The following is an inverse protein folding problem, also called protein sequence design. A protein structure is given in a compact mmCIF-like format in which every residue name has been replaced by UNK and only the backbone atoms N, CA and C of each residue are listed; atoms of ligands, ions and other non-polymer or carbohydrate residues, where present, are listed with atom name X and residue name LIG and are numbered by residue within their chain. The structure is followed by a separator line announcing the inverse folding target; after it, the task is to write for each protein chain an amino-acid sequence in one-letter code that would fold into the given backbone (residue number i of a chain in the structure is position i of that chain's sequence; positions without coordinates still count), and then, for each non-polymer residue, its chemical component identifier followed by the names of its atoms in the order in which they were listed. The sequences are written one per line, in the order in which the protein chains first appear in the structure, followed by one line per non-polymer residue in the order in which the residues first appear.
data_IF_157224287671
#
_entry.id   IF_157224287671
#
_cell.length_a   1.000
_cell.length_b   1.000
_cell.length_c   1.000
_cell.angle_alpha   90.00
_cell.angle_beta   90.00
_cell.angle_gamma   90.00
#
_symmetry.space_group_name_H-M   'P 1'
#
loop_
_entity.id
_entity.type
_entity.pdbx_description
1 polymer ?
#
# COMPACT_ATOMS: atom_id res chain seq x y z
N UNK A 1 20.92 25.59 -7.49
CA UNK A 1 20.13 24.70 -7.60
C UNK A 1 19.12 24.29 -6.44
N UNK A 2 18.09 24.65 -5.79
CA UNK A 2 17.22 24.23 -4.56
C UNK A 2 16.73 23.11 -4.59
N UNK A 3 17.89 21.74 -3.74
CA UNK A 3 17.37 20.48 -3.54
C UNK A 3 16.17 20.43 -3.42
N UNK A 4 15.11 19.39 -3.64
CA UNK A 4 14.28 18.65 -4.45
C UNK A 4 13.50 18.60 -3.16
N UNK A 5 12.48 19.25 -2.22
CA UNK A 5 11.84 18.52 -1.24
C UNK A 5 12.00 17.23 -0.81
N UNK A 6 11.88 16.80 0.73
CA UNK A 6 12.02 15.78 0.83
C UNK A 6 10.87 15.18 1.36
N UNK A 7 9.84 15.72 1.76
CA UNK A 7 8.00 16.19 2.18
C UNK A 7 7.35 17.03 1.29
N UNK A 8 6.23 16.53 0.55
CA UNK A 8 5.08 17.59 0.63
C UNK A 8 3.88 16.73 0.72
N UNK A 9 2.84 17.40 0.76
CA UNK A 9 1.72 17.20 1.59
C UNK A 9 0.51 17.37 0.55
N UNK A 10 -0.55 16.94 0.05
CA UNK A 10 -1.99 17.24 -0.90
C UNK A 10 -2.27 16.48 0.01
N UNK A 11 -3.96 16.88 -0.43
CA UNK A 11 -5.59 16.51 -0.45
C UNK A 11 -6.26 16.12 -1.29
N UNK A 12 -6.92 14.91 -1.38
CA UNK A 12 -6.89 14.65 -3.06
C UNK A 12 -8.54 14.09 -2.31
N UNK A 13 -10.01 14.53 -3.06
CA UNK A 13 -11.36 14.30 -2.31
C UNK A 13 -11.57 13.07 -3.76
N UNK A 14 -11.80 11.74 -2.52
CA UNK A 14 -12.23 10.37 -3.35
C UNK A 14 -13.29 10.06 -2.39
N UNK A 15 -14.34 10.13 -3.32
CA UNK A 15 -15.65 9.30 -3.04
C UNK A 15 -16.25 9.88 -1.36
N UNK A 16 -16.35 11.76 -1.59
CA UNK A 16 -17.09 12.01 -0.91
C UNK A 16 -15.51 12.47 0.02
N UNK A 17 -14.86 11.59 0.52
CA UNK A 17 -13.70 11.38 1.93
C UNK A 17 -12.39 12.52 1.07
N UNK A 18 -12.31 13.15 2.27
CA UNK A 18 -10.74 14.21 2.11
C UNK A 18 -9.72 13.85 2.74
N UNK A 19 -9.05 13.28 1.85
CA UNK A 19 -7.65 12.32 1.98
C UNK A 19 -6.43 12.78 1.95
N UNK A 20 -5.81 12.94 3.08
CA UNK A 20 -4.51 13.60 3.48
C UNK A 20 -3.51 12.86 2.77
N UNK A 21 -2.36 12.83 1.90
CA UNK A 21 -1.75 12.25 1.49
C UNK A 21 -0.19 12.69 1.92
N UNK A 22 0.78 12.06 2.27
CA UNK A 22 1.90 13.01 2.75
C UNK A 22 2.63 11.68 1.97
N UNK A 23 3.42 12.40 0.91
CA UNK A 23 4.79 11.90 0.17
C UNK A 23 6.24 12.52 0.63
N UNK A 24 7.03 11.13 0.94
CA UNK A 24 8.05 11.70 1.85
C UNK A 24 9.56 10.33 1.56
N UNK A 25 10.71 11.01 1.84
CA UNK A 25 11.95 10.22 1.77
C UNK A 25 12.35 10.69 3.00
N UNK A 26 11.93 11.53 3.96
CA UNK A 26 12.48 11.89 5.33
C UNK A 26 12.11 10.89 6.06
N UNK A 27 12.57 10.58 6.93
CA UNK A 27 12.91 9.57 7.72
C UNK A 27 11.78 10.02 9.24
N UNK A 28 11.92 10.76 9.46
CA UNK A 28 11.43 12.12 10.74
C UNK A 28 9.64 11.77 10.35
N UNK A 29 9.51 12.43 8.99
CA UNK A 29 8.24 12.28 8.66
C UNK A 29 7.42 10.71 8.58
N UNK A 30 8.41 9.85 8.13
CA UNK A 30 8.21 8.40 7.98
C UNK A 30 7.85 7.74 9.15
N UNK A 31 8.64 8.10 10.34
CA UNK A 31 8.38 7.78 11.64
C UNK A 31 6.80 8.11 12.79
N UNK A 32 6.68 9.81 12.11
CA UNK A 32 5.76 10.22 12.36
C UNK A 32 4.28 10.07 12.10
N UNK A 33 4.29 9.50 10.71
CA UNK A 33 3.34 9.15 10.15
C UNK A 33 2.92 7.54 10.10
N UNK A 34 3.81 6.78 10.18
CA UNK A 34 3.66 5.19 10.56
C UNK A 34 2.85 5.36 12.31
N UNK A 35 3.76 6.36 13.05
CA UNK A 35 3.24 6.56 14.97
C UNK A 35 1.30 7.00 14.73
N UNK A 36 0.84 7.71 13.55
CA UNK A 36 -0.05 7.99 13.54
C UNK A 36 -1.30 7.40 13.52
N UNK A 37 -0.97 6.13 12.11
CA UNK A 37 -1.69 4.84 12.19
C UNK A 37 -1.70 3.54 13.83
N UNK A 38 -0.96 4.02 14.29
CA UNK A 38 -0.78 3.24 15.77
C UNK A 38 -1.81 4.23 16.60
N UNK A 39 -2.51 4.61 16.18
CA UNK A 39 -3.57 5.54 16.97
C UNK A 39 -4.86 4.53 17.24
N UNK A 40 -5.49 4.70 18.85
CA UNK A 40 -6.67 3.13 18.53
C UNK A 40 -7.54 3.66 17.55
N UNK A 41 -7.88 2.66 17.07
CA UNK A 41 -9.64 3.03 16.49
C UNK A 41 -10.74 3.04 17.93
N UNK A 42 -11.68 3.68 17.64
CA UNK A 42 -12.81 4.17 18.56
C UNK A 42 -13.37 2.74 19.17
N UNK A 43 -13.50 1.77 18.23
CA UNK A 43 -14.03 0.25 18.48
C UNK A 43 -12.94 -0.46 18.89
N UNK A 44 -11.92 -0.66 18.96
CA UNK A 44 -10.82 -1.90 19.57
C UNK A 44 -10.93 -2.79 18.24
N UNK A 45 -11.48 -2.17 17.10
CA UNK A 45 -11.32 -3.21 16.14
C UNK A 45 -10.24 -3.27 15.04
N UNK A 46 -9.97 -4.77 14.65
CA UNK A 46 -8.83 -4.43 13.92
C UNK A 46 -8.37 -3.95 12.94
N UNK A 47 -7.12 -3.30 13.13
CA UNK A 47 -6.94 -2.19 11.90
C UNK A 47 -6.62 -2.47 10.61
N UNK A 48 -7.17 -1.67 9.76
CA UNK A 48 -6.87 -2.33 8.02
C UNK A 48 -6.32 -1.60 7.52
N UNK A 49 -5.27 -1.45 6.60
CA UNK A 49 -4.06 -0.67 6.22
C UNK A 49 -4.37 -0.87 4.55
N UNK A 50 -4.51 -0.26 3.81
CA UNK A 50 -4.25 -0.09 2.45
C UNK A 50 -2.69 -0.06 2.19
N UNK A 51 -2.33 -1.21 1.23
CA UNK A 51 -0.77 -1.25 1.10
C UNK A 51 -0.36 -1.72 -0.90
N UNK A 52 0.15 -0.86 -0.96
CA UNK A 52 0.85 -1.22 -2.01
C UNK A 52 2.26 -0.38 -2.37
N UNK A 53 3.34 -1.35 -3.76
CA UNK A 53 4.44 -1.16 -3.87
C UNK A 53 4.87 -1.23 -5.46
N UNK A 54 5.48 0.05 -5.46
CA UNK A 54 5.45 0.60 -7.14
C UNK A 54 7.30 0.48 -7.59
N UNK A 55 7.46 -0.63 -8.76
CA UNK A 55 8.32 -0.53 -9.35
C UNK A 55 8.64 -0.22 -10.47
N UNK A 56 10.17 -0.31 -10.43
CA UNK A 56 11.07 0.29 -11.90
C UNK A 56 12.29 -0.60 -12.03
N UNK A 57 12.52 -0.68 -13.91
CA UNK A 57 13.51 -1.83 -14.28
C UNK A 57 14.86 -0.73 -13.53
N UNK A 58 15.81 -1.28 -13.36
CA UNK A 58 17.02 -0.85 -13.85
C UNK A 58 17.62 -1.12 -14.74
N UNK A 59 18.04 -0.35 -16.28
CA UNK A 59 18.81 -0.30 -17.08
C UNK A 59 19.71 -1.10 -17.08
N UNK A 60 20.94 -0.82 -16.33
CA UNK A 60 22.22 -1.16 -16.25
C UNK A 60 22.84 -2.59 -15.60
N UNK A 61 21.57 -3.42 -15.32
CA UNK A 61 21.77 -4.73 -15.38
C UNK A 61 21.95 -5.89 -16.21
N UNK A 62 22.57 -6.37 -16.62
CA UNK A 62 22.90 -7.67 -17.91
C UNK A 62 21.90 -8.97 -17.49
N UNK A 63 21.11 -8.64 -16.78
CA UNK A 63 20.25 -9.85 -15.82
C UNK A 63 19.32 -10.47 -17.20
N UNK A 64 19.23 -11.64 -17.35
CA UNK A 64 18.27 -12.61 -17.93
C UNK A 64 16.62 -12.30 -17.49
N UNK A 65 16.58 -11.87 -18.54
CA UNK A 65 14.77 -11.67 -18.86
C UNK A 65 14.23 -12.94 -18.33
N UNK A 66 12.95 -12.20 -17.08
CA UNK A 66 12.45 -13.49 -16.23
C UNK A 66 13.25 -13.80 -14.67
N UNK A 67 14.21 -12.56 -14.16
CA UNK A 67 14.29 -12.72 -12.77
C UNK A 67 13.97 -11.06 -12.09
N UNK A 68 13.51 -11.47 -10.72
CA UNK A 68 13.40 -10.34 -9.92
C UNK A 68 14.58 -9.35 -10.05
N UNK A 69 15.68 -9.74 -9.73
CA UNK A 69 16.87 -9.37 -9.80
C UNK A 69 17.38 -8.07 -10.59
N UNK A 70 16.28 -7.16 -11.74
CA UNK A 70 16.37 -6.14 -12.49
C UNK A 70 15.28 -5.03 -11.62
N UNK A 71 14.57 -5.49 -11.00
CA UNK A 71 13.96 -3.87 -10.55
C UNK A 71 14.23 -3.58 -8.68
N UNK A 72 13.41 -2.03 -9.05
CA UNK A 72 13.97 -1.74 -7.97
C UNK A 72 12.77 -1.14 -7.17
N UNK A 73 12.04 -1.22 -5.80
CA UNK A 73 10.93 -0.78 -5.32
C UNK A 73 11.36 0.79 -5.59
N UNK A 74 10.52 2.01 -6.13
CA UNK A 74 9.95 3.23 -6.36
C UNK A 74 9.74 3.49 -4.81
N UNK A 75 8.47 2.89 -4.29
CA UNK A 75 7.75 3.75 -3.57
C UNK A 75 7.35 2.32 -2.77
N UNK A 76 6.94 2.78 -1.56
CA UNK A 76 5.74 1.83 -0.48
C UNK A 76 4.57 2.91 -0.06
N UNK A 77 3.28 2.18 -0.30
CA UNK A 77 2.29 3.42 0.10
C UNK A 77 1.43 2.14 0.90
N UNK A 78 0.75 3.68 1.99
CA UNK A 78 0.17 2.52 3.20
C UNK A 78 -1.13 3.87 3.16
N UNK A 79 -2.08 3.65 3.46
CA UNK A 79 -3.28 4.15 3.85
C UNK A 79 -4.52 3.68 4.92
N UNK A 80 -4.74 4.42 5.69
CA UNK A 80 -5.54 4.13 6.98
C UNK A 80 -7.43 4.26 6.68
N UNK A 81 -7.50 5.30 5.58
CA UNK A 81 -8.34 5.78 4.90
C UNK A 81 -9.00 6.81 5.60
N UNK A 82 -7.79 7.47 6.06
CA UNK A 82 -7.94 9.35 6.53
C UNK A 82 -6.87 9.85 5.83
N UNK A 83 -5.64 9.23 6.25
CA UNK A 83 -4.67 9.47 5.72
C UNK A 83 -3.45 8.79 5.08
N UNK A 84 -2.81 9.03 4.00
CA UNK A 84 -2.06 7.95 3.15
C UNK A 84 -0.72 8.54 3.06
N UNK A 85 -0.13 7.50 3.17
CA UNK A 85 1.58 7.73 3.16
C UNK A 85 2.40 7.18 1.90
N UNK A 86 2.72 7.87 1.01
CA UNK A 86 3.77 7.27 0.21
C UNK A 86 5.15 7.72 0.06
N UNK A 87 6.15 6.65 0.73
CA UNK A 87 7.51 6.87 1.01
C UNK A 87 8.04 6.36 -0.12
N UNK A 88 8.77 7.28 -0.70
CA UNK A 88 10.06 7.32 -1.66
C UNK A 88 11.12 6.67 -1.57
N UNK A 89 11.08 5.35 -1.31
CA UNK A 89 12.38 4.27 -1.01
C UNK A 89 13.41 4.59 -2.17
N UNK A 90 13.22 4.68 -3.46
CA UNK A 90 14.42 5.24 -4.50
C UNK A 90 15.21 6.30 -3.45
N UNK A 91 14.49 7.44 -3.14
CA UNK A 91 15.44 8.06 -2.73
C UNK A 91 16.09 8.22 -1.50
N UNK A 92 15.57 6.98 -0.73
CA UNK A 92 16.41 6.94 0.85
C UNK A 92 17.93 6.26 0.16
N UNK A 93 19.03 6.41 0.44
CA UNK A 93 20.09 6.22 0.12
C UNK A 93 20.47 5.00 0.89
N UNK A 94 20.25 3.55 -0.01
CA UNK A 94 20.64 2.28 0.38
C UNK A 94 22.02 2.28 0.51
N UNK A 95 22.70 2.94 1.40
CA UNK A 95 24.05 2.77 1.59
C UNK A 95 23.59 1.22 2.89
N UNK A 96 24.34 0.67 3.17
CA UNK A 96 24.40 -0.95 3.52
C UNK A 96 24.10 -0.51 5.16
N UNK A 97 23.97 0.74 5.71
CA UNK A 97 23.26 1.49 6.69
C UNK A 97 21.75 1.76 7.26
N UNK A 98 21.23 1.81 5.83
CA UNK A 98 19.40 1.81 5.87
C UNK A 98 18.77 1.15 6.66
N UNK A 99 19.44 -0.15 6.72
CA UNK A 99 19.12 -1.72 8.09
C UNK A 99 18.90 -1.00 9.64
N UNK A 100 19.78 0.19 10.26
CA UNK A 100 20.40 0.51 11.43
C UNK A 100 19.31 1.88 11.33
N UNK A 101 18.54 2.62 10.09
CA UNK A 101 17.96 3.52 10.29
C UNK A 101 16.31 3.28 11.02
N UNK A 102 16.36 4.57 12.23
CA UNK A 102 15.42 4.52 12.58
C UNK A 102 13.70 4.49 11.65
N UNK A 103 13.50 5.23 10.60
CA UNK A 103 12.59 5.09 10.14
C UNK A 103 12.27 3.18 9.36
N UNK A 104 13.23 2.52 9.18
CA UNK A 104 13.28 1.61 8.53
C UNK A 104 13.18 0.58 9.79
N UNK A 105 13.74 0.82 11.29
CA UNK A 105 12.64 -0.09 11.84
C UNK A 105 11.53 0.40 12.10
N UNK A 106 10.75 2.03 12.06
CA UNK A 106 9.54 1.78 12.66
C UNK A 106 8.76 0.96 11.64
N UNK A 107 8.76 1.21 9.89
CA UNK A 107 8.31 0.96 9.19
C UNK A 107 7.95 -1.11 9.36
N UNK A 108 9.41 -1.76 9.53
CA UNK A 108 9.61 -3.14 10.06
C UNK A 108 8.74 -3.45 11.26
N UNK A 109 8.76 -2.75 12.25
CA UNK A 109 8.31 -2.87 13.56
C UNK A 109 6.38 -3.14 13.27
N UNK A 110 6.12 -1.93 12.26
CA UNK A 110 4.75 -1.57 12.14
C UNK A 110 3.75 -2.93 11.38
N UNK A 111 4.66 -2.88 10.02
CA UNK A 111 4.47 -4.14 9.29
C UNK A 111 4.32 -5.43 9.96
N UNK A 112 4.89 -5.52 10.86
CA UNK A 112 4.98 -6.67 12.16
C UNK A 112 3.85 -7.12 13.27
N UNK A 113 3.28 -5.98 13.34
CA UNK A 113 2.13 -5.35 14.26
C UNK A 113 0.84 -6.71 14.33
N UNK A 114 0.41 -7.65 15.06
CA UNK A 114 -0.36 -8.69 15.20
C UNK A 114 -1.80 -8.18 15.16
N UNK A 115 -2.35 -6.85 15.35
CA UNK A 115 -3.36 -6.27 15.47
C UNK A 115 -3.72 -5.53 14.27
N UNK A 116 -2.63 -5.40 13.42
CA UNK A 116 -2.87 -4.60 12.09
C UNK A 116 -3.29 -5.61 10.89
N UNK A 117 -4.18 -5.72 9.99
CA UNK A 117 -4.37 -6.63 8.33
C UNK A 117 -3.90 -5.50 7.58
N UNK A 118 -2.72 -5.73 6.62
CA UNK A 118 -2.47 -5.09 5.39
C UNK A 118 -3.17 -5.59 4.45
N UNK A 119 -3.68 -4.87 3.73
CA UNK A 119 -4.78 -5.13 2.26
C UNK A 119 -3.99 -4.79 0.80
N UNK A 120 -4.53 -5.19 0.05
CA UNK A 120 -4.06 -4.95 -1.33
C UNK A 120 -4.16 -5.96 -2.40
N UNK A 121 -3.86 -5.45 -3.68
CA UNK A 121 -4.32 -6.49 -4.76
C UNK A 121 -2.60 -6.29 -4.96
N UNK A 122 -2.47 -7.54 -5.30
CA UNK A 122 -1.27 -8.28 -5.80
C UNK A 122 -0.52 -7.77 -4.64
N UNK A 123 -0.54 -8.47 -3.41
CA UNK A 123 0.10 -7.54 -1.94
C UNK A 123 1.27 -9.08 -1.71
N UNK A 124 0.57 -10.36 -2.28
CA UNK A 124 1.57 -10.80 -1.47
C UNK A 124 3.15 -10.79 -2.97
N UNK A 125 2.65 -10.44 -4.09
CA UNK A 125 3.68 -10.68 -4.88
C UNK A 125 4.92 -9.55 -4.43
N UNK A 126 4.03 -8.36 -4.28
CA UNK A 126 5.34 -6.98 -3.67
C UNK A 126 5.58 -7.43 -2.37
N UNK A 127 5.02 -8.12 -1.38
CA UNK A 127 5.24 -8.27 -0.28
C UNK A 127 6.70 -9.11 -0.44
N UNK A 128 6.60 -10.28 -1.17
CA UNK A 128 7.33 -11.62 -1.70
C UNK A 128 9.08 -11.09 -2.18
N UNK A 129 8.85 -9.48 -3.31
CA UNK A 129 9.96 -9.11 -3.25
C UNK A 129 10.45 -8.38 -2.38
N UNK A 130 9.68 -7.40 -2.22
CA UNK A 130 10.21 -6.87 -0.98
C UNK A 130 10.72 -7.31 0.11
N UNK A 131 10.72 -8.87 0.62
CA UNK A 131 11.25 -9.71 1.77
C UNK A 131 12.44 -10.03 0.72
N UNK A 132 12.66 -10.20 -0.08
CA UNK A 132 14.19 -10.73 -0.71
C UNK A 132 14.99 -9.96 -0.95
N UNK A 133 14.60 -8.27 -1.47
CA UNK A 133 15.37 -7.33 -1.91
C UNK A 133 15.63 -6.33 -0.49
N UNK A 134 14.76 -6.08 0.08
CA UNK A 134 14.68 -5.40 1.62
C UNK A 134 14.99 -5.82 2.77
N UNK A 135 14.14 -7.21 3.19
CA UNK A 135 13.93 -8.43 4.42
C UNK A 135 13.02 -7.50 4.57
N UNK A 136 11.61 -6.93 4.05
CA UNK A 136 10.52 -6.15 4.97
C UNK A 136 9.44 -7.32 4.62
N UNK A 137 9.39 -7.61 6.07
CA UNK A 137 8.23 -8.84 5.80
C UNK A 137 6.90 -8.17 6.70
N UNK A 138 5.81 -8.65 5.99
CA UNK A 138 4.48 -8.10 6.53
C UNK A 138 3.65 -9.13 6.85
N UNK A 139 3.76 -9.23 8.26
CA UNK A 139 3.10 -10.33 9.30
C UNK A 139 1.49 -10.93 8.62
N UNK A 140 0.96 -9.98 8.60
CA UNK A 140 -0.83 -10.20 8.50
C UNK A 140 -0.96 -9.29 6.46
N UNK A 141 -0.82 -9.90 6.03
CA UNK A 141 -1.18 -9.34 4.28
C UNK A 141 -2.43 -10.25 4.55
N UNK A 142 -3.30 -9.82 3.44
CA UNK A 142 -4.73 -10.21 2.80
C UNK A 142 -4.73 -9.44 1.32
N UNK A 143 -4.81 -10.87 0.56
CA UNK A 143 -5.06 -10.63 -1.01
C UNK A 143 -6.28 -9.88 -1.10
N UNK A 144 -7.02 -8.88 -1.73
CA UNK A 144 -8.04 -8.18 -2.05
C UNK A 144 -9.09 -9.11 -3.08
N UNK A 145 -8.32 -10.15 -4.32
CA UNK A 145 -8.86 -10.76 -4.93
C UNK A 145 -9.94 -11.93 -4.57
N UNK A 146 -9.10 -12.82 -3.72
CA UNK A 146 -9.38 -13.83 -3.07
C UNK A 146 -10.39 -13.79 -2.05
N UNK A 147 -10.31 -12.91 -1.25
CA UNK A 147 -10.96 -12.14 -0.42
C UNK A 147 -12.73 -12.01 -0.87
N UNK A 148 -12.66 -10.85 -1.70
CA UNK A 148 -13.93 -10.44 -2.43
C UNK A 148 -14.64 -11.38 -2.50
N UNK A 149 -13.81 -12.66 -3.38
CA UNK A 149 -14.64 -13.70 -4.25
C UNK A 149 -15.38 -14.57 -3.28
N UNK A 150 -14.27 -15.04 -2.38
CA UNK A 150 -14.69 -15.66 -0.90
C UNK A 150 -16.26 -14.99 -0.46
N UNK A 151 -16.23 -13.51 0.22
CA UNK A 151 -16.94 -12.88 0.76
C UNK A 151 -18.42 -12.72 0.54
N UNK A 152 -18.45 -12.65 -1.08
CA UNK A 152 -18.98 -11.95 -2.07
C UNK A 152 -20.10 -12.92 -2.98
N UNK A 153 -19.08 -14.25 -2.66
CA UNK A 153 -19.55 -16.02 -3.07
C UNK A 153 -19.52 -15.51 -4.49
N UNK A 154 -18.58 -15.00 -5.43
CA UNK A 154 -18.51 -14.47 -6.57
C UNK A 154 -16.91 -14.98 -7.54
N UNK A 155 -16.59 -16.06 -7.67
CA UNK A 155 -15.45 -16.25 -7.70
C UNK A 155 -14.83 -15.70 -9.17
N UNK A 156 -15.06 -14.98 -9.87
CA UNK A 156 -14.68 -13.87 -11.12
C UNK A 156 -13.98 -13.16 -10.32
N UNK A 157 -14.25 -12.58 -9.26
CA UNK A 157 -14.05 -11.36 -8.30
C UNK A 157 -11.95 -11.82 -7.81
N UNK A 158 -11.66 -13.18 -7.80
CA UNK A 158 -10.21 -13.64 -7.62
C UNK A 158 -9.32 -12.93 -8.43
N UNK A 159 -9.63 -12.00 -9.71
CA UNK A 159 -9.12 -11.95 -11.02
C UNK A 159 -9.64 -10.95 -11.45
N UNK A 160 -9.78 -10.30 -10.82
CA UNK A 160 -10.22 -8.73 -10.98
C UNK A 160 -9.47 -7.56 -10.71
N UNK A 161 -8.84 -7.02 -10.81
CA UNK A 161 -8.51 -5.54 -10.72
C UNK A 161 -9.02 -4.54 -9.67
N UNK A 162 -8.73 -3.70 -9.06
CA UNK A 162 -8.82 -2.73 -8.02
C UNK A 162 -10.02 -2.35 -8.59
N UNK A 163 -10.32 -1.91 -9.26
CA UNK A 163 -11.41 -0.98 -10.37
C UNK A 163 -12.81 -1.68 -10.34
N UNK A 164 -12.88 -2.70 -10.45
CA UNK A 164 -14.03 -3.77 -10.47
C UNK A 164 -14.18 -4.17 -9.06
N UNK A 165 -12.82 -4.48 -7.74
CA UNK A 165 -13.36 -4.78 -6.75
C UNK A 165 -13.90 -3.86 -6.11
N UNK A 166 -13.41 -2.34 -6.60
CA UNK A 166 -13.99 -0.95 -5.38
C UNK A 166 -15.58 -1.08 -6.31
N UNK A 167 -15.94 -0.66 -7.13
CA UNK A 167 -17.28 -0.86 -7.88
C UNK A 167 -18.10 -2.50 -7.04
N UNK A 168 -17.62 -3.07 -7.19
CA UNK A 168 -18.73 -4.43 -7.03
C UNK A 168 -18.64 -4.42 -5.01
N UNK A 169 -17.64 -4.23 -4.43
CA UNK A 169 -17.91 -4.56 -2.81
C UNK A 169 -18.45 -2.81 -2.51
N UNK A 170 -18.09 -1.89 -3.02
CA UNK A 170 -18.26 -0.30 -2.15
C UNK A 170 -19.19 0.31 -3.24
N UNK A 171 -19.43 -0.12 -4.44
CA UNK A 171 -20.08 1.11 -5.48
C UNK A 171 -19.51 2.07 -5.75
N UNK A 172 -17.81 1.80 -5.34
CA UNK A 172 -17.18 3.15 -5.46
C UNK A 172 -16.34 2.83 -7.14
N UNK A 173 -16.36 3.80 -7.93
CA UNK A 173 -16.33 4.46 -9.45
C UNK A 173 -15.04 4.86 -9.23
N UNK A 174 -14.42 4.23 -9.68
CA UNK A 174 -12.31 4.81 -9.89
C UNK A 174 -12.36 5.41 -11.01
N UNK A 175 -13.26 5.49 -12.12
CA UNK A 175 -13.13 5.67 -13.43
C UNK A 175 -12.69 7.29 -13.45
N UNK A 176 -13.22 8.14 -12.53
CA UNK A 176 -12.85 9.84 -12.49
C UNK A 176 -11.91 10.21 -11.72
N UNK A 177 -10.99 8.97 -11.22
CA UNK A 177 -10.55 9.57 -10.41
C UNK A 177 -8.71 9.45 -10.70
N UNK A 178 -8.45 7.77 -11.51
CA UNK A 178 -7.12 8.45 -12.11
C UNK A 178 -6.80 8.58 -13.23
N UNK A 179 -6.13 9.22 -13.19
CA UNK A 179 -5.67 9.91 -14.69
C UNK A 179 -5.33 8.96 -15.56
N UNK A 180 -5.73 9.29 -16.67
CA UNK A 180 -5.77 8.59 -17.74
C UNK A 180 -4.59 8.92 -18.71
N UNK A 181 -3.66 9.87 -18.58
CA UNK A 181 -2.83 10.45 -19.68
C UNK A 181 -1.10 10.08 -18.36
N UNK A 182 -0.89 9.81 -17.49
CA UNK A 182 0.08 10.09 -16.80
C UNK A 182 1.14 9.07 -17.09
N UNK A 183 2.59 9.42 -17.44
CA UNK A 183 3.57 8.51 -17.12
C UNK A 183 4.36 8.01 -16.17
N UNK A 184 3.83 6.59 -16.03
CA UNK A 184 4.38 5.41 -15.19
C UNK A 184 5.40 5.87 -14.64
N UNK A 185 6.45 7.31 -14.57
CA UNK A 185 7.62 7.43 -14.06
C UNK A 185 7.46 7.30 -12.41
N UNK A 186 7.32 6.40 -11.52
CA UNK A 186 7.86 6.61 -10.22
C UNK A 186 8.46 6.58 -9.70
N UNK A 187 10.27 6.60 -10.53
CA UNK A 187 11.05 7.59 -10.37
C UNK A 187 11.28 8.93 -9.84
N UNK A 188 10.63 9.76 -10.58
CA UNK A 188 10.46 11.29 -10.34
C UNK A 188 10.85 12.10 -9.04
N UNK A 189 12.05 13.05 -8.98
CA UNK A 189 11.79 13.55 -7.96
C UNK A 189 11.56 14.97 -7.56
N UNK A 190 10.87 15.38 -6.99
CA UNK A 190 10.06 14.70 -5.93
C UNK A 190 8.71 14.45 -6.68
N UNK A 191 7.97 12.94 -6.28
CA UNK A 191 6.87 12.24 -7.14
C UNK A 191 6.21 12.79 -7.58
N UNK A 192 5.14 13.16 -8.74
CA UNK A 192 4.63 14.27 -9.10
C UNK A 192 3.16 14.21 -8.53
N UNK A 193 2.54 14.94 -8.82
CA UNK A 193 0.92 15.09 -8.02
C UNK A 193 -0.02 14.17 -8.67
N UNK A 194 0.09 14.07 -9.93
CA UNK A 194 -0.37 12.94 -10.56
C UNK A 194 -0.23 11.60 -10.20
N UNK A 195 0.83 10.99 -9.59
CA UNK A 195 1.26 9.75 -9.46
C UNK A 195 1.21 9.59 -7.40
N UNK A 196 1.49 10.91 -7.05
CA UNK A 196 0.58 10.58 -5.90
C UNK A 196 -0.83 10.67 -5.73
N UNK A 197 -1.52 11.41 -6.71
CA UNK A 197 -3.16 10.79 -6.80
C UNK A 197 -3.48 9.31 -6.98
N UNK A 198 -2.42 9.14 -8.04
CA UNK A 198 -3.27 7.73 -8.42
C UNK A 198 -2.50 6.44 -7.17
N UNK A 199 -1.50 7.01 -6.74
CA UNK A 199 -1.20 6.05 -5.35
C UNK A 199 -2.03 5.90 -4.51
N UNK A 200 -2.55 7.00 -4.19
CA UNK A 200 -4.10 7.82 -2.89
C UNK A 200 -5.00 6.74 -3.56
N UNK A 201 -5.29 6.81 -4.48
CA UNK A 201 -6.66 6.20 -5.11
C UNK A 201 -6.57 4.64 -5.03
N UNK A 202 -5.18 4.11 -5.43
CA UNK A 202 -4.89 2.49 -5.09
C UNK A 202 -5.37 2.37 -3.42
N UNK A 203 -4.38 2.80 -2.42
CA UNK A 203 -4.29 2.51 -1.12
C UNK A 203 -5.49 2.65 -0.61
N UNK A 204 -6.26 3.89 -0.93
CA UNK A 204 -7.37 4.01 -0.24
C UNK A 204 -8.86 3.22 -0.71
N UNK A 205 -8.95 2.88 -1.85
CA UNK A 205 -9.46 1.93 -2.45
C UNK A 205 -9.50 0.41 -1.60
N UNK A 206 -8.33 -0.22 -1.69
CA UNK A 206 -7.56 -1.00 -0.94
C UNK A 206 -8.18 -1.30 0.46
N UNK A 207 -7.86 0.23 1.44
CA UNK A 207 -8.59 0.08 2.66
C UNK A 207 -9.78 0.49 2.81
N UNK A 208 -10.72 0.35 1.70
CA UNK A 208 -12.33 0.92 1.87
C UNK A 208 -13.01 -0.68 1.60
N UNK A 209 -12.12 -1.58 0.48
CA UNK A 209 -12.57 -2.55 0.10
C UNK A 209 -12.07 -3.65 1.29
N UNK A 210 -11.14 -4.08 1.81
CA UNK A 210 -10.70 -4.24 2.92
C UNK A 210 -11.54 -4.50 4.27
N UNK A 211 -12.04 -2.92 4.48
CA UNK A 211 -12.57 -2.88 5.42
C UNK A 211 -13.82 -3.10 5.69
N UNK A 212 -14.64 -3.29 4.61
CA UNK A 212 -16.12 -3.25 4.03
C UNK A 212 -16.08 -5.13 4.45
N UNK A 213 -15.58 -5.97 3.21
CA UNK A 213 -15.14 -7.16 3.47
C UNK A 213 -14.94 -8.13 5.00
N UNK A 214 -14.21 -6.94 5.93
CA UNK A 214 -13.42 -7.73 7.15
C UNK A 214 -14.37 -7.28 8.10
N UNK A 215 -14.81 -6.57 8.13
CA UNK A 215 -16.61 -6.06 8.90
C UNK A 215 -17.50 -6.87 8.74
N UNK A 216 -18.08 -7.10 7.46
CA UNK A 216 -19.08 -8.37 7.29
C UNK A 216 -18.99 -9.36 7.83
N UNK A 217 -17.64 -9.87 7.94
CA UNK A 217 -17.24 -11.30 8.74
C UNK A 217 -17.88 -11.28 10.18
N UNK A 218 -17.70 -10.14 10.85
CA UNK A 218 -17.60 -9.61 12.25
C UNK A 218 -18.96 -10.31 12.27
N UNK A 219 -20.06 -9.67 11.66
CA UNK A 219 -21.45 -9.42 11.82
C UNK A 219 -22.11 -10.36 11.31
N UNK A 220 -21.42 -11.57 10.09
CA UNK A 220 -22.28 -12.61 10.08
C UNK A 220 -21.59 -13.90 10.13
N UNK A 221 -21.27 -13.91 11.50
CA UNK A 221 -21.22 -15.19 12.44
C UNK A 221 -21.29 -16.54 11.76
N UNK A 222 -20.10 -16.56 10.78
CA UNK A 222 -19.30 -17.28 10.14
C UNK A 222 -18.11 -18.02 10.18
N UNK A 223 -18.07 -18.73 11.27
CA UNK A 223 -16.84 -19.47 11.67
C UNK A 223 -16.35 -20.44 10.80
N UNK A 224 -15.43 -19.79 9.29
CA UNK A 224 -14.73 -20.57 8.49
C UNK A 224 -13.38 -20.73 9.29
N UNK A 225 -13.13 -21.72 9.92
CA UNK A 225 -11.97 -21.92 10.94
C UNK A 225 -10.99 -21.14 9.91
N UNK A 226 -9.48 -21.09 10.34
CA UNK A 226 -8.65 -20.71 10.14
C UNK A 226 -7.91 -21.50 8.96
N UNK A 227 -7.89 -20.43 7.54
CA UNK A 227 -6.78 -21.08 6.80
C UNK A 227 -5.81 -20.42 7.14
N UNK A 228 -5.27 -20.62 7.57
CA UNK A 228 -3.53 -20.31 8.21
C UNK A 228 -3.17 -21.86 7.20
N UNK A 229 -3.01 -21.12 6.00
CA UNK A 229 -1.94 -22.03 5.08
C UNK A 229 -0.82 -20.62 5.09
N UNK A 230 0.41 -21.59 5.57
CA UNK A 230 2.18 -21.67 6.11
C UNK A 230 1.91 -19.69 4.91
#
# INVERSE_FOLDING_TARGET
MVPAPKVYEETFELNGEQIKTTVTSDVEQIEKRISSFLRPSINHQTKVIGFDAEWYLYHNCHLKLGTDAGSICATIQLCDGHSCLIIQLNRIRVSDRWKDDLAFKSLLNFLRLPNITFVGVGIKENLSKLEKQYGIVCRNAVELGPLAATAMRMPRLSYCGVDELAFVVNGFDLGEHRPLTTAYDWTCNPLSKDLAKLATVNVYSYFKIGSTLLQSKVVGGLDTGLVRLW
#
